data_IF_656732140599
#
_entry.id   IF_656732140599
#
_cell.length_a   1.000
_cell.length_b   1.000
_cell.length_c   1.000
_cell.angle_alpha   90.00
_cell.angle_beta   90.00
_cell.angle_gamma   90.00
#
_symmetry.space_group_name_H-M   'P 1'
#
loop_
_entity.id
_entity.type
_entity.pdbx_description
1 polymer ?
#
# COMPACT_ATOMS: atom_id res chain seq x y z
N UNK A 1 -5.37 -23.27 34.79
CA UNK A 1 -3.80 -23.37 34.68
C UNK A 1 -3.80 -24.08 33.31
N UNK A 2 -3.68 -22.89 32.13
CA UNK A 2 -2.53 -23.13 30.78
C UNK A 2 -3.30 -23.90 29.76
N UNK A 3 -4.19 -23.43 29.31
CA UNK A 3 -4.24 -24.19 27.76
C UNK A 3 -3.16 -23.17 27.28
N UNK A 4 -2.19 -23.67 26.91
CA UNK A 4 -1.04 -23.28 25.85
C UNK A 4 -1.97 -22.83 24.28
N UNK A 5 -1.03 -21.36 24.40
CA UNK A 5 -1.53 -20.82 23.02
C UNK A 5 -0.33 -21.85 22.06
N UNK A 6 -0.85 -22.54 20.95
CA UNK A 6 -0.36 -23.33 20.07
C UNK A 6 0.54 -22.27 19.44
N UNK A 7 1.92 -21.89 19.57
CA UNK A 7 2.34 -21.14 18.62
C UNK A 7 2.61 -21.27 16.94
N UNK A 8 1.77 -20.13 16.89
CA UNK A 8 1.02 -19.97 14.94
C UNK A 8 2.90 -19.75 14.37
N UNK A 9 3.22 -21.06 13.79
CA UNK A 9 4.16 -20.54 12.96
C UNK A 9 4.12 -20.03 11.57
N UNK A 10 2.92 -19.51 11.33
CA UNK A 10 2.59 -18.31 10.68
C UNK A 10 2.92 -17.06 11.14
N UNK A 11 3.30 -16.16 10.46
CA UNK A 11 3.93 -15.04 11.15
C UNK A 11 2.47 -14.28 11.48
N UNK A 12 2.26 -13.77 12.29
CA UNK A 12 1.18 -12.98 12.29
C UNK A 12 1.35 -11.55 11.77
N UNK A 13 0.52 -11.55 10.98
CA UNK A 13 0.28 -10.24 10.50
C UNK A 13 0.11 -9.28 11.18
N UNK A 14 1.15 -8.58 12.03
CA UNK A 14 1.04 -6.96 12.24
C UNK A 14 2.21 -6.47 12.79
N UNK A 15 2.43 -6.54 11.01
CA UNK A 15 3.50 -5.98 10.30
C UNK A 15 3.02 -4.22 10.26
N UNK A 16 3.77 -3.26 11.04
CA UNK A 16 3.21 -1.72 10.75
C UNK A 16 3.63 -1.37 9.76
N UNK A 17 3.11 -1.61 8.51
CA UNK A 17 3.52 -1.73 6.66
C UNK A 17 2.99 -0.29 6.52
N UNK A 18 4.27 0.49 6.33
CA UNK A 18 3.97 2.12 5.85
C UNK A 18 3.79 1.96 4.63
N UNK A 19 2.76 2.88 3.64
CA UNK A 19 2.63 3.54 2.45
C UNK A 19 2.98 5.00 2.59
N UNK A 20 3.91 5.01 2.01
CA UNK A 20 4.83 6.49 1.94
C UNK A 20 4.18 7.17 0.23
N UNK A 21 3.31 7.91 0.00
CA UNK A 21 3.03 8.39 -1.06
C UNK A 21 3.31 9.87 -1.43
N UNK A 22 4.44 9.99 -2.34
CA UNK A 22 4.72 11.03 -2.53
C UNK A 22 3.80 11.97 -3.15
N UNK A 23 3.93 13.49 -2.67
CA UNK A 23 2.70 14.51 -3.04
C UNK A 23 2.22 14.34 -4.28
N UNK A 24 3.14 14.85 -5.28
CA UNK A 24 3.36 14.33 -7.04
C UNK A 24 2.24 13.10 -7.63
N UNK A 25 2.27 12.01 -7.13
CA UNK A 25 1.83 10.55 -6.75
C UNK A 25 0.34 10.98 -6.91
N UNK A 26 -0.04 11.31 -5.67
CA UNK A 26 -1.38 11.61 -5.19
C UNK A 26 -2.25 12.89 -6.18
N UNK A 27 -1.20 13.39 -6.68
CA UNK A 27 -2.14 14.81 -7.68
C UNK A 27 -2.27 14.41 -8.78
N UNK A 28 -1.82 13.48 -9.40
CA UNK A 28 -1.88 12.73 -10.35
C UNK A 28 -2.85 11.44 -10.57
N UNK A 29 -2.83 10.73 -8.89
CA UNK A 29 -4.25 10.18 -9.27
C UNK A 29 -5.28 10.83 -8.81
N UNK A 30 -5.41 11.90 -8.27
CA UNK A 30 -7.10 12.58 -8.22
C UNK A 30 -7.26 13.06 -9.55
N UNK A 31 -6.22 13.68 -10.28
CA UNK A 31 -6.61 13.90 -11.85
C UNK A 31 -7.04 13.13 -12.53
N UNK A 32 -6.27 11.81 -12.26
CA UNK A 32 -6.74 10.68 -13.24
C UNK A 32 -8.32 9.74 -13.03
N UNK A 33 -8.25 9.87 -11.53
CA UNK A 33 -9.98 9.46 -10.77
C UNK A 33 -10.76 11.06 -11.44
N UNK A 34 -10.57 12.16 -11.79
CA UNK A 34 -11.54 13.03 -11.95
C UNK A 34 -11.41 13.17 -13.78
N UNK A 35 -10.55 12.41 -14.50
CA UNK A 35 -10.46 12.47 -15.90
C UNK A 35 -12.03 10.86 -16.73
N UNK A 36 -11.78 10.14 -15.80
CA UNK A 36 -12.21 9.07 -15.47
C UNK A 36 -14.04 8.89 -15.65
N UNK A 37 -14.65 10.37 -15.01
CA UNK A 37 -15.98 10.28 -14.77
C UNK A 37 -16.94 10.31 -16.25
N UNK A 38 -18.14 9.52 -16.23
CA UNK A 38 -18.47 8.34 -15.19
C UNK A 38 -18.11 7.66 -14.67
N UNK A 39 -16.98 6.71 -15.62
CA UNK A 39 -16.24 5.85 -15.13
C UNK A 39 -15.69 5.14 -14.20
N UNK A 40 -15.25 4.35 -13.59
CA UNK A 40 -13.98 3.83 -12.82
C UNK A 40 -13.34 3.95 -13.88
N UNK A 41 -11.73 4.28 -13.12
CA UNK A 41 -10.50 3.90 -13.92
C UNK A 41 -9.53 3.54 -12.44
N UNK A 42 -8.46 2.54 -13.45
CA UNK A 42 -7.45 1.84 -12.25
C UNK A 42 -6.64 2.42 -12.99
N UNK A 43 -5.25 2.02 -12.20
CA UNK A 43 -4.22 2.73 -12.44
C UNK A 43 -2.88 1.68 -11.53
N UNK A 44 -1.55 1.82 -12.12
CA UNK A 44 -0.44 0.90 -11.16
C UNK A 44 0.45 1.86 -10.58
N UNK A 45 0.30 1.72 -9.12
CA UNK A 45 1.61 2.19 -8.52
C UNK A 45 2.47 1.90 -8.78
N UNK A 46 3.82 2.29 -8.69
CA UNK A 46 5.59 2.27 -9.10
C UNK A 46 6.21 2.29 -7.68
N UNK A 47 6.76 1.82 -6.91
CA UNK A 47 7.52 2.39 -6.22
C UNK A 47 8.69 1.14 -6.05
N UNK A 48 9.54 1.69 -4.71
CA UNK A 48 10.76 1.03 -3.87
C UNK A 48 10.38 0.49 -2.87
N UNK A 49 10.92 -1.19 -2.43
CA UNK A 49 10.66 -1.16 -0.91
C UNK A 49 12.37 -1.33 -0.43
N UNK A 50 12.11 -0.39 0.65
CA UNK A 50 13.41 0.09 1.20
C UNK A 50 13.46 -1.07 2.57
N UNK A 51 12.84 -1.24 2.63
CA UNK A 51 12.64 -2.22 4.06
C UNK A 51 11.02 -3.17 3.67
N UNK A 52 11.17 -4.08 4.87
CA UNK A 52 9.84 -5.02 4.74
C UNK A 52 9.04 -4.87 5.18
N UNK A 53 8.61 -3.39 6.02
CA UNK A 53 7.37 -2.94 6.78
C UNK A 53 7.19 -0.78 5.86
N UNK A 54 7.73 -0.60 4.87
CA UNK A 54 7.92 0.47 4.23
C UNK A 54 8.11 0.30 2.57
N UNK A 55 7.20 0.69 1.99
CA UNK A 55 6.67 0.74 0.64
C UNK A 55 6.48 2.45 -0.12
N UNK A 56 7.75 2.75 -0.79
CA UNK A 56 7.59 4.47 -1.42
C UNK A 56 7.02 4.12 -2.17
N UNK A 57 6.04 5.15 -2.69
CA UNK A 57 5.18 5.16 -3.74
C UNK A 57 5.88 6.19 -4.89
N UNK A 58 6.46 6.04 -5.97
CA UNK A 58 7.82 7.13 -6.43
C UNK A 58 6.90 7.61 -8.05
N UNK A 59 6.10 6.68 -8.63
CA UNK A 59 4.98 7.06 -9.52
C UNK A 59 3.87 6.43 -9.86
N UNK A 60 3.18 6.96 -10.42
CA UNK A 60 2.01 6.27 -11.36
C UNK A 60 1.80 6.00 -12.73
N UNK A 61 1.01 5.34 -13.01
CA UNK A 61 0.74 5.26 -14.72
C UNK A 61 -0.53 4.93 -14.81
#
# INVERSE_FOLDING_TARGET
MLAGHLPSDFPTPDTSEKVFILPKVLLNMLKHARAGVPMEVMGLLLGEFPDEYRIDVVDTI
#
